data_IF_933888196557
#
_entry.id   IF_933888196557
#
_cell.length_a   1.000
_cell.length_b   1.000
_cell.length_c   1.000
_cell.angle_alpha   90.00
_cell.angle_beta   90.00
_cell.angle_gamma   90.00
#
_symmetry.space_group_name_H-M   'P 1'
#
loop_
_entity.id
_entity.type
_entity.pdbx_description
1 polymer ?
#
# COMPACT_ATOMS: atom_id res chain seq x y z
N UNK A 1 -14.38 0.93 -2.46
CA UNK A 1 -13.57 -0.20 -2.02
C UNK A 1 -13.98 -1.45 -1.89
N UNK A 2 -14.64 -1.84 -1.03
CA UNK A 2 -15.11 -3.03 -0.25
C UNK A 2 -15.62 -4.22 -1.06
N UNK A 3 -16.68 -3.37 -1.95
CA UNK A 3 -17.73 -4.01 -3.13
C UNK A 3 -16.42 -4.54 -4.13
N UNK A 4 -15.55 -4.31 -4.51
CA UNK A 4 -14.74 -4.46 -5.75
C UNK A 4 -13.64 -5.66 -4.96
N UNK A 5 -13.29 -5.25 -3.94
CA UNK A 5 -12.59 -6.43 -2.95
C UNK A 5 -13.14 -7.71 -2.93
N UNK A 6 -14.58 -8.05 -3.12
CA UNK A 6 -15.49 -9.33 -3.05
C UNK A 6 -15.31 -9.82 -4.55
N UNK A 7 -15.17 -8.38 -5.58
CA UNK A 7 -15.61 -9.02 -6.72
C UNK A 7 -14.45 -9.62 -7.61
N UNK A 8 -12.97 -9.17 -6.98
CA UNK A 8 -12.04 -9.50 -7.58
C UNK A 8 -11.36 -10.61 -6.62
N UNK A 9 -11.99 -10.93 -5.56
CA UNK A 9 -11.10 -12.72 -4.64
C UNK A 9 -10.14 -11.99 -3.90
N UNK A 10 -10.35 -10.72 -3.18
CA UNK A 10 -9.35 -10.51 -1.86
C UNK A 10 -9.57 -11.56 -0.77
N UNK A 11 -7.97 -11.66 -0.48
CA UNK A 11 -7.73 -12.61 0.32
C UNK A 11 -7.29 -11.89 1.79
N UNK A 12 -6.90 -10.85 2.28
CA UNK A 12 -7.05 -9.90 2.96
C UNK A 12 -7.08 -8.60 2.64
N UNK A 13 -7.27 -7.90 3.76
CA UNK A 13 -7.06 -6.03 3.72
C UNK A 13 -6.87 -5.78 5.14
N UNK A 14 -6.52 -4.58 4.95
CA UNK A 14 -6.03 -4.08 5.88
C UNK A 14 -6.15 -2.09 6.06
N UNK A 15 -6.90 -1.36 6.54
CA UNK A 15 -6.20 0.15 6.65
C UNK A 15 -4.92 0.55 6.81
N UNK A 16 -4.22 1.73 6.56
CA UNK A 16 -3.55 2.40 6.54
C UNK A 16 -3.35 3.67 7.25
N UNK A 17 -2.86 3.64 8.48
CA UNK A 17 -3.15 4.74 9.93
C UNK A 17 -2.07 4.77 10.19
N UNK A 18 -2.28 4.87 11.87
CA UNK A 18 -1.37 5.43 12.34
C UNK A 18 0.60 4.78 12.85
N UNK A 19 0.33 3.79 12.54
CA UNK A 19 1.57 2.52 12.40
C UNK A 19 2.36 2.88 11.41
N UNK A 20 1.84 3.60 9.81
CA UNK A 20 2.32 3.46 8.97
C UNK A 20 2.11 2.14 7.67
N UNK A 21 2.58 1.88 6.14
CA UNK A 21 2.20 1.09 5.52
C UNK A 21 2.83 -0.14 6.40
N UNK A 22 4.10 0.05 6.60
CA UNK A 22 4.71 -1.09 6.90
C UNK A 22 4.05 -2.24 8.11
N UNK A 23 3.77 -0.74 9.44
CA UNK A 23 3.32 -1.62 10.66
C UNK A 23 1.97 -2.20 10.39
N UNK A 24 1.26 -1.66 9.67
CA UNK A 24 -0.11 -2.07 9.15
C UNK A 24 0.38 -3.67 8.33
N UNK A 25 0.98 -3.33 7.49
CA UNK A 25 1.22 -5.00 6.56
C UNK A 25 2.05 -5.61 7.99
N UNK A 26 2.94 -5.26 8.51
CA UNK A 26 3.30 -6.75 9.56
C UNK A 26 2.30 -7.03 10.45
N UNK A 27 1.37 -6.22 10.57
CA UNK A 27 0.16 -6.52 11.77
C UNK A 27 -0.84 -7.35 10.11
N UNK A 28 -1.21 -7.02 9.35
CA UNK A 28 -1.73 -7.92 8.50
C UNK A 28 -1.16 -9.20 8.26
N UNK A 29 0.02 -9.43 8.14
CA UNK A 29 0.81 -10.39 7.99
C UNK A 29 1.13 -11.38 8.75
N UNK A 30 1.04 -11.05 10.00
CA UNK A 30 0.90 -11.95 11.58
C UNK A 30 -0.14 -12.52 11.57
N UNK A 31 -1.74 -11.99 11.02
CA UNK A 31 -2.82 -12.72 10.93
C UNK A 31 -3.01 -13.77 10.34
N UNK A 32 -1.78 -13.81 9.25
CA UNK A 32 -2.45 -14.99 8.24
C UNK A 32 -2.11 -16.32 8.77
N UNK A 33 -2.75 -17.72 8.23
CA UNK A 33 -3.15 -19.08 8.64
C UNK A 33 -1.70 -19.14 7.79
N UNK A 34 -1.19 -19.21 6.54
CA UNK A 34 -0.01 -19.78 5.91
C UNK A 34 1.38 -18.54 6.52
N UNK A 35 2.21 -19.30 6.11
CA UNK A 35 3.53 -18.87 5.96
C UNK A 35 4.38 -18.08 5.21
N UNK A 36 3.40 -17.00 5.12
CA UNK A 36 3.59 -16.03 4.20
C UNK A 36 3.88 -14.48 5.11
N UNK A 37 4.68 -14.30 3.58
CA UNK A 37 5.00 -12.64 4.19
C UNK A 37 5.21 -11.38 3.32
N UNK A 38 5.18 -9.94 3.19
CA UNK A 38 4.82 -9.35 2.75
C UNK A 38 6.05 -8.50 2.57
N UNK A 39 6.20 -8.03 0.94
CA UNK A 39 7.41 -7.41 0.39
C UNK A 39 7.21 -6.14 -0.44
N UNK A 40 6.79 -5.07 0.22
CA UNK A 40 6.82 -4.05 -0.32
C UNK A 40 8.05 -3.32 -1.10
N UNK A 41 7.58 -3.29 -2.62
CA UNK A 41 8.90 -2.82 -3.66
C UNK A 41 8.66 -1.16 -4.33
N UNK A 42 7.02 -0.69 -3.69
CA UNK A 42 6.64 0.36 -4.17
C UNK A 42 6.19 1.09 -3.17
N UNK A 43 6.49 2.52 -3.59
CA UNK A 43 5.74 3.56 -2.13
C UNK A 43 5.19 4.43 -3.22
N UNK A 44 3.79 4.42 -3.22
CA UNK A 44 3.19 6.16 -3.89
C UNK A 44 2.78 6.84 -2.80
N UNK A 45 3.51 7.88 -2.65
CA UNK A 45 3.83 9.21 -1.77
C UNK A 45 3.88 10.40 -2.81
N UNK A 46 2.65 11.71 -1.96
CA UNK A 46 2.37 12.49 -2.36
C UNK A 46 3.64 13.29 -3.19
N UNK A 47 3.65 13.76 -4.05
CA UNK A 47 4.71 14.58 -4.73
C UNK A 47 5.39 15.73 -3.91
N UNK A 48 7.01 15.26 -4.06
CA UNK A 48 7.53 16.18 -3.08
C UNK A 48 7.84 16.01 -1.68
N UNK A 49 6.61 14.92 -1.15
CA UNK A 49 6.97 14.63 0.49
C UNK A 49 7.99 13.59 0.41
N UNK A 50 8.33 12.71 -0.40
CA UNK A 50 9.94 12.49 0.11
C UNK A 50 11.04 12.74 -0.40
N UNK A 51 11.20 14.36 -0.72
CA UNK A 51 12.23 15.34 -0.96
C UNK A 51 12.09 15.91 0.53
N UNK A 52 10.88 16.14 1.33
CA UNK A 52 10.93 16.99 2.61
C UNK A 52 11.41 15.75 3.46
N UNK A 53 10.68 14.79 3.25
CA UNK A 53 11.48 13.57 4.38
C UNK A 53 12.80 13.57 4.21
N UNK A 54 13.55 13.48 3.01
CA UNK A 54 14.77 13.83 3.02
C UNK A 54 15.43 14.78 4.11
N UNK A 55 15.09 16.08 3.69
CA UNK A 55 15.62 17.17 4.09
C UNK A 55 15.32 17.29 5.46
N UNK A 56 14.22 16.39 6.16
CA UNK A 56 14.40 16.15 7.73
C UNK A 56 14.99 15.26 7.92
N UNK A 57 15.92 14.70 6.91
CA UNK A 57 17.02 13.97 7.67
C UNK A 57 16.82 12.28 8.04
N UNK A 58 15.25 11.96 7.49
CA UNK A 58 14.47 10.93 7.13
C UNK A 58 13.29 10.92 8.32
N UNK A 59 13.24 11.76 9.45
CA UNK A 59 12.69 11.93 10.61
C UNK A 59 11.03 11.40 10.05
N UNK A 60 10.30 10.87 10.90
CA UNK A 60 9.51 10.46 10.70
C UNK A 60 8.76 9.03 9.32
N UNK A 61 10.31 8.81 9.28
CA UNK A 61 10.19 7.11 8.53
C UNK A 61 9.27 6.71 7.44
N UNK A 62 9.37 7.89 6.16
CA UNK A 62 8.36 7.90 4.85
C UNK A 62 8.75 7.00 4.35
N UNK A 63 9.93 6.81 3.83
CA UNK A 63 10.93 5.60 3.15
C UNK A 63 10.77 5.18 4.17
N UNK A 64 11.16 4.49 4.95
CA UNK A 64 10.73 2.73 5.62
C UNK A 64 9.34 2.83 5.62
N UNK A 65 8.49 3.45 5.60
CA UNK A 65 7.11 2.88 5.70
C UNK A 65 6.12 2.88 6.81
N UNK A 66 6.97 3.67 8.21
CA UNK A 66 6.60 3.69 9.43
C UNK A 66 6.24 5.33 9.51
N UNK A 67 6.03 6.10 8.69
CA UNK A 67 5.09 7.49 8.91
C UNK A 67 3.51 7.01 9.45
N UNK A 68 3.40 7.74 10.21
CA UNK A 68 2.11 7.75 10.87
C UNK A 68 1.18 8.08 9.35
N UNK A 69 -0.08 7.71 9.19
CA UNK A 69 -0.77 8.04 8.29
C UNK A 69 -2.11 8.45 8.87
N UNK A 70 -3.48 8.92 8.42
CA UNK A 70 -4.35 9.14 8.87
C UNK A 70 -5.50 8.98 8.19
N UNK A 71 -6.50 8.54 8.31
CA UNK A 71 -7.26 8.17 7.59
C UNK A 71 -6.75 7.55 6.16
N UNK A 72 -5.90 6.68 6.22
CA UNK A 72 -5.40 6.61 4.35
C UNK A 72 -6.00 5.21 3.71
N UNK A 73 -5.28 4.63 2.76
CA UNK A 73 -5.96 3.90 1.86
C UNK A 73 -6.32 3.16 2.35
N UNK A 74 -6.81 1.64 1.69
CA UNK A 74 -6.61 0.22 2.38
C UNK A 74 -5.44 -0.59 1.17
N UNK A 75 -4.86 -1.65 2.35
CA UNK A 75 -3.77 -2.36 1.90
C UNK A 75 -4.45 -3.47 1.32
N UNK A 76 -4.64 -4.20 0.38
CA UNK A 76 -5.51 -5.61 0.10
C UNK A 76 -4.25 -6.31 -0.66
N UNK A 77 -5.00 -7.43 -0.31
CA UNK A 77 -3.93 -8.65 -0.79
C UNK A 77 -5.32 -9.46 -1.51
N UNK A 78 -4.96 -9.62 -2.75
CA UNK A 78 -5.52 -9.91 -4.25
C UNK A 78 -4.71 -11.40 -5.06
N UNK A 79 -5.42 -11.81 -5.95
CA UNK A 79 -4.32 -12.71 -6.62
C UNK A 79 -4.24 -12.01 -7.50
N UNK A 80 -2.73 -12.94 -8.14
CA UNK A 80 -1.73 -11.87 -8.82
C UNK A 80 -2.55 -11.36 -10.55
N UNK A 81 -3.47 -12.40 -10.87
CA UNK A 81 -4.08 -12.07 -12.33
C UNK A 81 -5.02 -11.10 -12.02
N UNK A 82 -6.18 -10.94 -11.06
CA UNK A 82 -7.01 -9.61 -10.71
C UNK A 82 -6.10 -8.28 -10.10
N UNK A 83 -4.92 -8.31 -9.65
CA UNK A 83 -4.32 -6.70 -9.11
C UNK A 83 -4.83 -6.24 -10.26
N UNK A 84 -4.15 -6.02 -11.54
CA UNK A 84 -3.61 -5.04 -12.77
C UNK A 84 -5.78 -4.69 -12.46
N UNK A 85 -6.59 -5.62 -12.76
CA UNK A 85 -7.93 -5.18 -13.09
C UNK A 85 -8.74 -4.20 -12.46
N UNK A 86 -8.05 -4.98 -11.02
CA UNK A 86 -8.75 -4.46 -10.01
C UNK A 86 -8.41 -2.74 -9.31
N UNK A 87 -7.04 -2.69 -10.52
CA UNK A 87 -6.68 -0.86 -9.98
C UNK A 87 -7.70 -0.11 -11.22
N UNK A 88 -7.46 -0.97 -12.48
CA UNK A 88 -8.08 -0.76 -13.48
C UNK A 88 -9.71 0.09 -13.10
N UNK A 89 -10.25 -0.86 -12.88
CA UNK A 89 -11.90 -0.97 -12.69
C UNK A 89 -11.94 0.28 -11.44
N UNK A 90 -11.18 0.61 -9.97
CA UNK A 90 -11.32 2.02 -9.10
C UNK A 90 -10.67 3.01 -9.96
N UNK A 91 -10.12 3.09 -11.09
CA UNK A 91 -9.79 4.10 -11.53
C UNK A 91 -10.96 4.23 -12.93
N UNK A 92 -12.30 3.41 -13.04
CA UNK A 92 -13.31 3.62 -14.26
C UNK A 92 -13.60 4.81 -14.09
N UNK A 93 -14.69 5.47 -14.92
CA UNK A 93 -15.48 6.38 -15.04
C UNK A 93 -16.87 6.12 -14.14
N UNK A 94 -17.00 7.00 -13.44
CA UNK A 94 -18.52 6.44 -12.54
C UNK A 94 -18.05 5.94 -11.20
N UNK A 95 -16.84 5.84 -11.03
CA UNK A 95 -16.87 5.40 -9.34
C UNK A 95 -16.33 7.16 -9.03
N UNK A 96 -16.60 7.33 -7.37
CA UNK A 96 -15.96 7.98 -6.98
C UNK A 96 -14.79 8.72 -7.20
N UNK A 97 -14.74 10.61 -7.60
CA UNK A 97 -13.47 11.17 -8.18
C UNK A 97 -11.96 10.94 -7.73
N UNK A 98 -11.30 10.39 -8.49
CA UNK A 98 -9.84 10.54 -8.10
C UNK A 98 -9.79 9.07 -6.82
N UNK A 99 -10.21 7.99 -7.04
CA UNK A 99 -9.86 6.95 -7.06
C UNK A 99 -8.39 6.18 -7.71
N UNK A 100 -7.71 6.06 -7.30
CA UNK A 100 -6.82 5.51 -7.79
C UNK A 100 -6.09 4.37 -6.53
N UNK A 101 -5.48 3.38 -7.31
CA UNK A 101 -4.59 2.30 -6.72
C UNK A 101 -3.71 2.13 -7.10
N UNK A 102 -2.49 1.25 -6.09
CA UNK A 102 -0.93 1.18 -6.61
C UNK A 102 -0.55 -0.83 -6.62
N UNK A 103 -0.49 -1.45 -7.43
CA UNK A 103 0.31 -2.57 -6.62
C UNK A 103 1.72 -2.37 -5.99
N UNK A 104 1.74 -1.80 -4.73
CA UNK A 104 3.08 -1.70 -4.04
C UNK A 104 3.82 -2.73 -3.50
N UNK A 105 3.61 -4.32 -3.91
CA UNK A 105 4.51 -5.40 -3.72
C UNK A 105 4.04 -6.74 -3.94
N UNK A 106 4.18 -7.64 -3.19
CA UNK A 106 3.89 -9.04 -3.44
C UNK A 106 4.10 -9.83 -1.99
N UNK A 107 3.61 -10.84 -2.21
CA UNK A 107 3.32 -12.05 -1.13
C UNK A 107 4.23 -13.05 -1.57
N UNK A 108 5.27 -13.74 -0.65
CA UNK A 108 5.89 -14.67 -0.56
C UNK A 108 5.90 -15.39 0.26
N UNK A 109 6.07 -16.37 0.31
CA UNK A 109 6.90 -17.74 1.64
C UNK A 109 7.69 -17.04 2.31
N UNK A 110 7.11 -17.30 3.76
CA UNK A 110 7.94 -16.80 4.77
C UNK A 110 6.95 -16.20 6.70
N UNK A 111 8.12 -15.68 7.32
CA UNK A 111 7.83 -15.69 8.32
C UNK A 111 6.23 -15.11 9.03
N UNK A 112 5.74 -14.97 8.35
CA UNK A 112 4.32 -14.00 8.58
C UNK A 112 4.43 -12.39 9.09
N UNK A 113 5.57 -12.11 8.12
CA UNK A 113 6.22 -10.75 8.42
C UNK A 113 5.89 -9.96 7.49
N UNK A 114 6.29 -8.37 7.05
CA UNK A 114 6.28 -7.54 6.31
C UNK A 114 7.58 -6.43 6.25
N UNK A 115 8.21 -6.16 5.13
CA UNK A 115 9.46 -5.93 4.79
C UNK A 115 9.20 -4.55 3.70
N UNK A 116 9.90 -3.21 3.70
CA UNK A 116 9.74 -2.61 2.71
C UNK A 116 11.36 -2.94 2.14
N UNK A 117 11.89 -3.44 0.76
CA UNK A 117 12.92 -3.29 0.27
C UNK A 117 13.90 -2.05 0.39
N UNK A 118 15.67 -2.42 0.72
CA UNK A 118 16.15 -1.23 0.77
C UNK A 118 15.80 0.10 0.08
N UNK A 119 15.85 0.03 -0.89
CA UNK A 119 15.76 1.20 -2.06
C UNK A 119 14.08 0.56 -2.99
N UNK A 120 13.17 1.12 -2.28
CA UNK A 120 11.81 1.17 -3.16
C UNK A 120 11.69 2.08 -4.03
N UNK A 121 10.62 1.75 -5.14
CA UNK A 121 10.48 2.63 -6.51
C UNK A 121 9.70 4.02 -5.77
N UNK A 122 9.64 4.70 -5.77
CA UNK A 122 9.05 5.82 -5.64
C UNK A 122 8.08 6.25 -6.37
N UNK A 123 6.79 6.12 -6.65
CA UNK A 123 5.71 6.62 -7.30
C UNK A 123 5.80 7.92 -7.11
N UNK A 124 5.71 9.23 -7.63
CA UNK A 124 5.04 10.76 -7.35
C UNK A 124 3.72 10.52 -7.60
N UNK A 125 3.07 10.77 -6.80
CA UNK A 125 1.34 11.06 -6.89
C UNK A 125 1.03 12.51 -6.87
N UNK A 126 0.72 13.10 -7.68
CA UNK A 126 -0.10 14.60 -7.67
C UNK A 126 -0.27 14.81 -6.63
N UNK A 127 -0.78 16.13 -5.44
CA UNK A 127 -1.92 16.12 -5.12
C UNK A 127 -3.60 16.00 -5.35
N UNK A 128 -4.82 15.54 -4.93
CA UNK A 128 -5.65 15.65 -5.90
C UNK A 128 -5.94 17.33 -5.79
N UNK A 129 -6.38 17.61 -6.65
CA UNK A 129 -7.15 18.79 -7.32
C UNK A 129 -6.03 19.99 -7.69
N UNK A 130 -5.30 19.38 -7.88
CA UNK A 130 -3.98 20.49 -8.61
C UNK A 130 -4.28 20.62 -10.04
#
# INVERSE_FOLDING_TARGET
AAGLMRAFGAHAATDVTGFGVLGHARALAAQQRLDVAFVIHNLPVIAKMAAVSKACGGRGGLLQGTAPETSGGLLVVLPRAQAARFCAELKAPGRAEGLQAWIVGVVEKGPRGARVIDKPRLIEVPPRGA
#
